data_IF_732521772270
#
_entry.id   IF_732521772270
#
_cell.length_a   1.000
_cell.length_b   1.000
_cell.length_c   1.000
_cell.angle_alpha   90.00
_cell.angle_beta   90.00
_cell.angle_gamma   90.00
#
_symmetry.space_group_name_H-M   'P 1'
#
loop_
_entity.id
_entity.type
_entity.pdbx_description
1 polymer ?
#
# COMPACT_ATOMS: atom_id res chain seq x y z
N UNK A 1 6.90 -21.77 11.04
CA UNK A 1 5.73 -20.80 11.78
C UNK A 1 4.87 -20.87 11.84
N UNK A 2 4.83 -19.62 10.84
CA UNK A 2 3.47 -18.97 10.48
C UNK A 2 2.39 -18.75 9.14
N UNK A 3 2.92 -19.57 7.97
CA UNK A 3 2.28 -19.80 6.97
C UNK A 3 2.91 -21.11 6.12
N UNK A 4 3.41 -21.83 6.79
CA UNK A 4 3.47 -23.06 6.64
C UNK A 4 3.46 -24.32 7.09
N UNK A 5 3.22 -24.40 9.17
CA UNK A 5 3.36 -24.65 9.78
C UNK A 5 5.00 -25.29 10.36
N UNK A 6 6.03 -25.16 9.67
CA UNK A 6 7.49 -25.59 9.83
C UNK A 6 8.02 -25.35 11.28
N UNK A 7 8.19 -25.96 11.65
CA UNK A 7 8.46 -26.22 13.31
C UNK A 7 10.59 -26.27 13.91
N UNK A 8 10.81 -26.56 12.44
CA UNK A 8 12.94 -25.60 12.07
C UNK A 8 13.08 -24.67 12.39
N UNK A 9 12.18 -23.78 12.58
CA UNK A 9 12.04 -22.49 13.15
C UNK A 9 11.52 -21.99 14.31
N UNK A 10 11.43 -22.81 15.33
CA UNK A 10 10.31 -22.81 16.39
C UNK A 10 11.59 -22.82 17.64
N UNK A 11 12.18 -21.73 17.94
CA UNK A 11 13.27 -21.54 18.59
C UNK A 11 12.74 -21.78 20.35
N UNK A 12 13.46 -22.99 21.38
CA UNK A 12 13.53 -22.42 22.50
C UNK A 12 13.92 -21.36 23.14
N UNK A 13 13.03 -20.37 23.72
CA UNK A 13 13.01 -19.13 24.77
C UNK A 13 13.69 -19.04 26.07
N UNK A 14 14.77 -18.93 26.53
CA UNK A 14 15.25 -18.76 27.99
C UNK A 14 15.07 -17.37 28.89
N UNK A 15 15.21 -17.77 30.03
CA UNK A 15 14.95 -16.40 30.31
C UNK A 15 16.23 -15.71 30.42
N UNK A 16 16.21 -14.12 29.80
CA UNK A 16 16.99 -13.34 29.67
C UNK A 16 17.11 -12.56 28.27
N UNK A 17 16.28 -13.81 27.46
CA UNK A 17 16.54 -13.68 25.78
C UNK A 17 15.34 -12.19 25.46
N UNK A 18 15.93 -11.57 24.54
CA UNK A 18 15.25 -10.28 24.11
C UNK A 18 14.85 -10.56 22.24
N UNK A 19 13.51 -11.33 22.46
CA UNK A 19 12.59 -10.84 20.80
C UNK A 19 12.60 -9.68 20.33
N UNK A 20 13.43 -9.21 19.35
CA UNK A 20 13.03 -7.87 18.63
C UNK A 20 12.42 -8.55 17.15
N UNK A 21 10.87 -7.48 17.45
CA UNK A 21 10.13 -8.13 16.18
C UNK A 21 10.09 -6.42 15.54
N UNK A 22 10.80 -6.39 14.79
CA UNK A 22 10.79 -4.77 14.16
C UNK A 22 9.35 -4.72 13.04
N UNK A 23 8.82 -3.60 13.37
CA UNK A 23 7.95 -3.20 11.99
C UNK A 23 8.19 -3.13 10.49
N UNK A 24 7.67 -4.23 9.86
CA UNK A 24 8.02 -3.70 8.43
C UNK A 24 7.38 -2.43 7.97
N UNK A 25 8.75 -1.77 6.79
CA UNK A 25 8.64 -0.88 6.54
C UNK A 25 7.23 -0.21 5.53
N UNK A 26 6.51 1.04 5.86
CA UNK A 26 5.26 1.27 5.06
C UNK A 26 6.15 2.05 4.15
N UNK A 27 5.85 1.65 2.54
CA UNK A 27 5.46 2.72 1.44
C UNK A 27 4.32 3.62 0.95
N UNK A 28 4.53 4.56 0.66
CA UNK A 28 3.62 5.04 0.16
C UNK A 28 3.60 5.69 -1.21
N UNK A 29 2.89 5.55 -1.57
CA UNK A 29 2.91 6.93 -3.21
C UNK A 29 1.73 7.77 -3.11
N UNK A 30 2.46 9.09 -3.71
CA UNK A 30 1.63 10.14 -3.95
C UNK A 30 0.70 10.34 -5.24
N UNK A 31 -0.27 10.39 -5.44
CA UNK A 31 -1.03 10.82 -6.33
C UNK A 31 -1.53 12.04 -6.47
N UNK A 32 -0.96 12.96 -7.47
CA UNK A 32 -1.44 14.19 -7.58
C UNK A 32 -2.30 14.98 -8.82
N UNK A 33 -2.91 15.83 -8.99
CA UNK A 33 -3.92 16.48 -10.22
C UNK A 33 -5.25 16.15 -10.23
N UNK A 34 -5.73 16.12 -11.62
CA UNK A 34 -7.40 16.07 -11.43
C UNK A 34 -8.02 14.54 -11.40
N UNK A 35 -7.51 14.01 -10.22
CA UNK A 35 -8.42 12.85 -9.47
C UNK A 35 -9.65 12.78 -8.55
N UNK A 36 -10.31 12.20 -8.09
CA UNK A 36 -11.38 12.67 -7.02
C UNK A 36 -10.25 12.49 -6.24
N UNK A 37 -9.56 11.75 -5.09
CA UNK A 37 -8.80 11.71 -4.19
C UNK A 37 -7.31 12.08 -4.35
N UNK A 38 -6.98 13.37 -4.17
CA UNK A 38 -5.44 13.06 -4.18
C UNK A 38 -4.81 13.14 -3.08
N UNK A 39 -3.20 12.90 -2.73
CA UNK A 39 -2.93 12.44 -1.48
C UNK A 39 -2.22 11.36 -1.52
N UNK A 40 -1.60 10.76 -0.41
CA UNK A 40 -0.86 9.97 -0.08
C UNK A 40 -1.64 8.58 0.03
N UNK A 41 -1.25 7.26 -0.24
CA UNK A 41 -1.87 6.60 -0.25
C UNK A 41 -0.90 5.19 -0.03
N UNK A 42 -0.62 4.18 1.09
CA UNK A 42 0.14 3.17 1.74
C UNK A 42 -0.28 2.34 0.43
N UNK A 43 1.15 2.11 0.28
CA UNK A 43 1.66 0.83 -0.58
C UNK A 43 1.94 -0.44 -0.26
N UNK A 44 1.28 -1.79 -0.29
CA UNK A 44 1.53 -2.78 0.51
C UNK A 44 1.89 -3.68 -0.56
N UNK A 45 2.02 -3.65 -1.57
CA UNK A 45 2.69 -4.34 -2.86
C UNK A 45 2.43 -3.60 -4.23
N UNK A 46 4.03 -3.73 -5.02
CA UNK A 46 3.88 -2.86 -6.36
C UNK A 46 1.99 -2.89 -7.21
N UNK A 47 2.62 -1.98 -7.70
CA UNK A 47 0.26 -1.71 -8.22
C UNK A 47 0.93 -0.79 -9.93
N UNK A 48 0.46 -1.09 -10.69
CA UNK A 48 -0.26 -0.29 -11.92
C UNK A 48 -0.52 1.00 -11.54
N UNK A 49 0.06 1.97 -12.52
CA UNK A 49 -0.66 3.31 -12.94
C UNK A 49 -2.25 3.54 -12.90
N UNK A 50 -2.94 2.39 -13.56
CA UNK A 50 -4.30 2.12 -13.32
C UNK A 50 -5.26 1.90 -11.92
N UNK A 51 -4.80 0.94 -11.85
CA UNK A 51 -4.46 0.70 -10.03
C UNK A 51 -4.54 1.80 -9.52
N UNK A 52 -3.15 2.65 -9.44
CA UNK A 52 -3.26 3.56 -8.48
C UNK A 52 -4.55 5.07 -8.78
N UNK A 53 -4.80 4.96 -9.94
CA UNK A 53 -5.40 5.83 -10.31
C UNK A 53 -7.20 5.17 -9.69
N UNK A 54 -7.13 4.47 -9.90
CA UNK A 54 -8.49 3.61 -9.39
C UNK A 54 -8.42 3.99 -7.81
N UNK A 55 -7.10 3.63 -6.99
CA UNK A 55 -7.54 4.04 -5.82
C UNK A 55 -7.62 5.07 -5.14
N UNK A 56 -7.34 6.46 -6.00
CA UNK A 56 -7.64 7.80 -6.16
C UNK A 56 -8.98 8.11 -6.33
N UNK A 57 -9.66 7.10 -6.48
CA UNK A 57 -11.33 7.27 -6.93
C UNK A 57 -11.44 7.39 -8.40
N UNK A 58 -10.42 7.39 -9.85
CA UNK A 58 -10.47 7.18 -10.73
C UNK A 58 -10.42 8.91 -11.30
N UNK A 59 -10.22 9.42 -12.16
CA UNK A 59 -11.14 11.26 -12.84
C UNK A 59 -11.06 11.99 -12.09
N UNK A 60 -11.09 12.80 -11.62
CA UNK A 60 -12.21 14.21 -11.39
C UNK A 60 -13.33 14.24 -12.55
N UNK A 61 -14.34 14.05 -12.67
CA UNK A 61 -15.42 14.62 -13.39
C UNK A 61 -15.72 16.28 -13.54
N UNK A 62 -14.11 16.95 -14.83
CA UNK A 62 -14.77 17.54 -15.41
C UNK A 62 -13.99 17.41 -16.42
N UNK A 63 -14.31 16.69 -17.30
CA UNK A 63 -14.40 16.66 -19.27
C UNK A 63 -14.64 17.95 -19.23
N UNK A 64 -14.23 18.96 -20.12
CA UNK A 64 -15.48 19.59 -20.74
C UNK A 64 -16.98 19.76 -21.29
N UNK A 65 -18.15 19.51 -20.64
CA UNK A 65 -19.33 19.83 -21.15
C UNK A 65 -18.98 20.76 -22.06
N UNK A 66 -19.26 20.75 -23.02
CA UNK A 66 -19.92 21.44 -24.71
C UNK A 66 -18.96 22.71 -24.76
N UNK A 67 -17.69 22.60 -25.11
CA UNK A 67 -16.70 23.53 -26.21
C UNK A 67 -16.54 22.75 -27.44
N UNK A 68 -17.29 22.01 -28.36
CA UNK A 68 -16.45 22.06 -29.74
C UNK A 68 -17.66 22.69 -30.65
N UNK A 69 -16.81 23.60 -31.17
CA UNK A 69 -17.63 24.81 -32.45
C UNK A 69 -16.30 24.54 -33.23
#
# INVERSE_FOLDING_TARGET
LFDAGNTAFNIELRAGDMVNVVPKPRYFIYIYGRVRNAGSFELREPISLLKAVSLAGGLAERAAANRVR
#
